data_IF_215205578483
#
_entry.id   IF_215205578483
#
_cell.length_a   1.000
_cell.length_b   1.000
_cell.length_c   1.000
_cell.angle_alpha   90.00
_cell.angle_beta   90.00
_cell.angle_gamma   90.00
#
_symmetry.space_group_name_H-M   'P 1'
#
loop_
_entity.id
_entity.type
_entity.pdbx_description
1 polymer ?
#
# COMPACT_ATOMS: atom_id res chain seq x y z
N UNK A 1 -52.16 21.34 -27.50
CA UNK A 1 -50.89 21.39 -26.30
C UNK A 1 -50.97 21.40 -24.73
N UNK A 2 -51.19 19.71 -24.79
CA UNK A 2 -51.92 19.40 -23.23
C UNK A 2 -50.98 19.39 -22.22
N UNK A 3 -51.49 20.42 -20.81
CA UNK A 3 -50.66 20.49 -20.13
C UNK A 3 -50.05 19.08 -19.41
N UNK A 4 -48.80 19.10 -18.68
CA UNK A 4 -48.68 17.79 -17.86
C UNK A 4 -49.51 18.42 -16.43
N UNK A 5 -50.08 17.42 -15.86
CA UNK A 5 -50.50 17.20 -14.94
C UNK A 5 -50.02 17.57 -13.26
N UNK A 6 -49.89 18.54 -12.59
CA UNK A 6 -49.64 18.64 -11.70
C UNK A 6 -48.67 17.74 -10.30
N UNK A 7 -49.70 16.74 -10.65
CA UNK A 7 -49.22 15.36 -10.02
C UNK A 7 -48.11 14.78 -10.47
N UNK A 8 -47.78 14.80 -11.60
CA UNK A 8 -46.59 13.94 -12.52
C UNK A 8 -45.68 14.89 -11.89
N UNK A 9 -45.29 15.68 -11.75
CA UNK A 9 -43.80 16.73 -11.40
C UNK A 9 -43.81 16.58 -9.79
N UNK A 10 -44.44 16.08 -8.99
CA UNK A 10 -44.22 15.76 -7.81
C UNK A 10 -43.50 14.23 -7.55
N UNK A 11 -44.11 13.42 -8.67
CA UNK A 11 -43.45 12.06 -8.54
C UNK A 11 -41.99 11.90 -9.53
N UNK A 12 -41.91 13.32 -10.28
CA UNK A 12 -40.20 13.15 -10.80
C UNK A 12 -39.55 13.89 -9.19
N UNK A 13 -40.06 14.95 -8.49
CA UNK A 13 -39.09 15.26 -7.43
C UNK A 13 -39.39 14.41 -6.56
N UNK A 14 -39.96 12.94 -5.95
CA UNK A 14 -40.11 11.85 -5.34
C UNK A 14 -38.87 11.46 -5.81
N UNK A 15 -38.73 10.63 -6.85
CA UNK A 15 -37.87 10.25 -7.54
C UNK A 15 -35.82 10.55 -7.26
N UNK A 16 -36.33 12.29 -7.26
CA UNK A 16 -35.14 12.94 -7.22
C UNK A 16 -34.44 12.63 -5.76
N UNK A 17 -35.24 12.50 -5.04
CA UNK A 17 -34.80 12.59 -3.39
C UNK A 17 -34.96 11.28 -3.25
N UNK A 18 -35.28 10.25 -3.55
CA UNK A 18 -34.88 8.91 -3.18
C UNK A 18 -33.73 8.15 -4.25
N UNK A 19 -33.56 9.08 -5.05
CA UNK A 19 -32.01 8.72 -6.31
C UNK A 19 -30.77 9.19 -5.43
N UNK A 20 -29.24 8.12 -4.65
CA UNK A 20 -28.52 8.04 -3.76
C UNK A 20 -27.49 9.39 -4.98
N UNK A 21 -27.21 10.10 -4.27
CA UNK A 21 -26.38 10.97 -5.34
C UNK A 21 -25.72 10.52 -6.35
N UNK A 22 -25.21 10.96 -7.34
CA UNK A 22 -24.49 9.92 -8.43
C UNK A 22 -23.05 10.20 -7.80
N UNK A 23 -22.71 10.96 -6.65
CA UNK A 23 -21.85 11.16 -6.07
C UNK A 23 -21.39 10.15 -5.05
N UNK A 24 -22.43 9.85 -4.19
CA UNK A 24 -22.41 8.89 -3.10
C UNK A 24 -21.93 7.50 -3.77
N UNK A 25 -22.45 7.31 -5.02
CA UNK A 25 -22.13 5.79 -5.63
C UNK A 25 -20.80 5.66 -6.23
N UNK A 26 -20.15 7.04 -6.67
CA UNK A 26 -18.81 6.99 -6.68
C UNK A 26 -17.62 7.94 -6.08
N UNK A 27 -18.08 7.30 -4.44
CA UNK A 27 -17.45 8.17 -3.24
C UNK A 27 -17.17 6.40 -2.86
N UNK A 28 -17.79 5.64 -3.17
CA UNK A 28 -18.02 4.02 -2.66
C UNK A 28 -16.43 4.23 -2.51
N UNK A 29 -16.05 3.60 -1.72
CA UNK A 29 -14.23 4.05 -1.74
C UNK A 29 -13.56 3.51 -2.56
N UNK A 30 -12.90 3.96 -3.33
CA UNK A 30 -11.59 3.88 -4.10
C UNK A 30 -10.54 3.53 -3.33
N UNK A 31 -10.36 2.60 -2.31
CA UNK A 31 -9.47 2.34 -1.63
C UNK A 31 -8.06 1.28 -2.55
N UNK A 32 -6.75 1.40 -1.64
CA UNK A 32 -6.27 0.59 -2.50
C UNK A 32 -5.45 -0.75 -1.35
N UNK A 33 -6.65 -0.87 -0.11
CA UNK A 33 -5.90 -1.68 0.94
C UNK A 33 -6.09 -2.81 0.70
N UNK A 34 -7.30 -3.44 -0.16
CA UNK A 34 -7.07 -4.83 -0.08
C UNK A 34 -6.31 -5.61 -1.54
N UNK A 35 -5.90 -4.30 -2.18
CA UNK A 35 -4.59 -4.90 -2.89
C UNK A 35 -3.62 -5.23 -2.00
N UNK A 36 -3.22 -4.15 -1.04
CA UNK A 36 -2.14 -3.56 -0.19
C UNK A 36 -2.21 -5.01 0.58
N UNK A 37 -2.95 -5.44 1.16
CA UNK A 37 -3.37 -6.65 2.01
C UNK A 37 -2.97 -7.79 1.08
N UNK A 38 -3.75 -8.29 0.04
CA UNK A 38 -2.70 -9.06 -0.66
C UNK A 38 -1.55 -9.33 -1.42
N UNK A 39 -1.12 -8.10 -1.47
CA UNK A 39 0.18 -8.04 -1.43
C UNK A 39 1.24 -8.66 -0.16
N UNK A 40 1.13 -7.70 0.70
CA UNK A 40 1.53 -8.11 1.97
C UNK A 40 1.46 -9.04 2.43
N UNK A 41 0.55 -10.10 2.16
CA UNK A 41 0.04 -10.86 3.19
C UNK A 41 0.30 -12.59 2.20
N UNK A 42 0.70 -12.15 0.58
CA UNK A 42 0.39 -13.33 -0.41
C UNK A 42 2.05 -13.08 -1.18
N UNK A 43 2.30 -11.95 -2.04
CA UNK A 43 3.48 -11.96 -2.47
C UNK A 43 4.74 -11.75 -2.14
N UNK A 44 4.68 -10.83 -0.88
CA UNK A 44 5.71 -10.69 -0.24
C UNK A 44 6.79 -12.11 0.36
N UNK A 45 5.64 -12.90 1.11
CA UNK A 45 6.18 -13.81 1.40
C UNK A 45 6.55 -14.31 0.21
N UNK A 46 6.22 -14.99 -0.93
CA UNK A 46 6.15 -15.50 -1.57
C UNK A 46 7.54 -15.60 -2.20
N UNK A 47 7.34 -13.85 -2.51
CA UNK A 47 9.17 -13.30 -3.26
C UNK A 47 10.10 -13.50 -2.53
N UNK A 48 10.35 -13.20 -1.29
CA UNK A 48 10.74 -13.51 0.13
C UNK A 48 11.21 -15.08 -0.05
N UNK A 49 10.63 -16.37 -0.07
CA UNK A 49 10.82 -17.40 -0.43
C UNK A 49 11.47 -17.94 -1.92
N UNK A 50 11.36 -17.11 -2.87
CA UNK A 50 11.95 -17.41 -4.01
C UNK A 50 13.35 -16.82 -3.83
N UNK A 51 13.54 -15.73 -3.08
CA UNK A 51 14.48 -15.30 -3.21
C UNK A 51 15.43 -16.32 -1.99
N UNK A 52 14.92 -16.65 -0.78
CA UNK A 52 15.71 -17.62 0.33
C UNK A 52 15.69 -18.89 -0.93
N UNK A 53 15.20 -19.64 -1.70
CA UNK A 53 15.38 -20.89 -2.38
C UNK A 53 16.50 -20.51 -3.76
N UNK A 54 16.48 -18.95 -4.05
CA UNK A 54 17.73 -18.79 -4.63
C UNK A 54 19.25 -18.83 -3.88
N UNK A 55 19.04 -18.28 -2.91
CA UNK A 55 20.01 -18.19 -2.53
C UNK A 55 21.08 -19.52 -1.90
N UNK A 56 19.72 -19.95 -1.16
CA UNK A 56 20.27 -21.77 -0.72
C UNK A 56 20.57 -22.41 -2.21
N UNK A 57 20.36 -22.26 -3.47
CA UNK A 57 20.70 -22.85 -4.67
C UNK A 57 21.94 -22.41 -4.87
N UNK A 58 22.21 -20.93 -4.20
CA UNK A 58 23.84 -20.55 -5.05
C UNK A 58 24.48 -20.62 -3.61
N UNK A 59 23.94 -20.97 -2.46
CA UNK A 59 25.40 -21.37 -1.24
C UNK A 59 25.14 -23.10 -1.17
N UNK A 60 24.15 -23.56 -1.78
CA UNK A 60 24.23 -25.49 -1.42
C UNK A 60 25.33 -26.36 -1.87
N UNK A 61 25.98 -25.34 -3.48
CA UNK A 61 26.56 -26.47 -3.88
C UNK A 61 28.70 -25.99 -4.09
N UNK A 62 28.66 -24.83 -3.53
CA UNK A 62 30.21 -24.67 -3.26
C UNK A 62 30.81 -24.26 -2.04
N UNK A 63 29.95 -23.99 -1.15
CA UNK A 63 29.48 -23.59 0.03
C UNK A 63 30.40 -21.80 0.42
N UNK A 64 29.91 -21.06 -0.91
CA UNK A 64 30.75 -19.75 -1.29
C UNK A 64 29.28 -18.59 -0.59
N UNK A 65 30.09 -18.57 1.37
CA UNK A 65 29.10 -17.86 1.98
C UNK A 65 29.51 -16.62 1.58
N UNK A 66 30.72 -16.15 0.70
CA UNK A 66 31.36 -14.84 0.81
C UNK A 66 29.65 -14.08 0.03
N UNK A 67 29.39 -14.40 -1.63
CA UNK A 67 29.00 -13.99 -2.71
C UNK A 67 27.49 -14.42 -2.41
N UNK A 68 26.94 -15.45 -1.06
CA UNK A 68 25.25 -15.15 -0.74
C UNK A 68 25.46 -13.72 0.51
N UNK A 69 26.50 -13.86 1.25
CA UNK A 69 26.32 -12.81 1.78
C UNK A 69 25.99 -11.20 1.23
N UNK A 70 26.66 -10.91 0.61
CA UNK A 70 26.60 -10.47 -0.55
C UNK A 70 25.31 -9.82 -1.10
N UNK A 71 24.28 -10.91 -1.18
CA UNK A 71 22.99 -11.09 -1.61
C UNK A 71 22.19 -10.76 -0.74
N UNK A 72 22.41 -11.63 0.59
CA UNK A 72 21.58 -11.46 1.78
C UNK A 72 21.72 -9.81 2.48
N UNK A 73 22.77 -9.44 2.32
CA UNK A 73 22.80 -7.65 2.57
C UNK A 73 21.95 -6.82 2.04
N UNK A 74 21.38 -7.10 0.64
CA UNK A 74 20.91 -6.19 -0.46
C UNK A 74 19.34 -6.47 -0.26
N UNK A 75 19.00 -7.66 0.40
CA UNK A 75 17.64 -8.12 0.49
C UNK A 75 17.38 -7.90 2.23
N UNK A 76 17.95 -7.68 3.42
CA UNK A 76 17.94 -6.60 3.97
C UNK A 76 17.63 -5.59 4.14
N UNK A 77 18.54 -4.40 3.19
CA UNK A 77 18.21 -3.09 2.71
C UNK A 77 16.83 -3.04 1.78
N UNK A 78 16.32 -4.04 1.43
CA UNK A 78 15.04 -3.93 0.67
C UNK A 78 13.86 -4.21 1.41
N UNK A 79 14.16 -4.94 2.48
CA UNK A 79 13.23 -5.08 3.71
C UNK A 79 13.25 -4.34 4.74
N UNK A 80 14.01 -3.28 5.02
CA UNK A 80 14.13 -2.40 5.86
C UNK A 80 12.99 -1.09 5.28
N UNK A 81 13.11 -0.99 4.02
CA UNK A 81 12.54 0.14 3.30
C UNK A 81 10.81 0.24 3.18
N UNK A 82 10.80 -1.30 2.53
CA UNK A 82 9.51 -1.94 2.78
C UNK A 82 9.04 -2.03 4.29
N UNK A 83 9.30 -2.60 5.24
CA UNK A 83 9.21 -2.40 6.64
C UNK A 83 8.62 -0.71 6.98
N UNK A 84 9.14 0.38 6.48
CA UNK A 84 9.28 1.72 6.85
C UNK A 84 8.28 2.02 5.98
N UNK A 85 7.95 1.80 5.01
CA UNK A 85 6.69 2.14 3.59
C UNK A 85 5.37 1.37 4.59
N UNK A 86 5.31 0.04 4.95
CA UNK A 86 4.22 -0.01 5.38
C UNK A 86 4.00 0.54 6.81
N UNK A 87 4.75 0.38 7.53
CA UNK A 87 4.60 0.94 9.47
C UNK A 87 4.28 2.53 9.29
N UNK A 88 4.39 3.14 8.26
CA UNK A 88 3.91 4.57 8.65
C UNK A 88 4.91 5.73 9.24
N UNK A 89 6.10 4.79 10.06
CA UNK A 89 6.60 4.98 11.05
C UNK A 89 8.05 6.45 10.09
N UNK A 90 7.90 6.31 8.45
CA UNK A 90 9.51 7.06 8.35
C UNK A 90 9.44 8.52 8.47
N UNK A 91 8.35 8.93 9.31
CA UNK A 91 8.06 10.75 9.47
C UNK A 91 8.62 10.72 11.53
N UNK A 92 8.62 10.10 11.93
CA UNK A 92 9.05 9.56 13.24
C UNK A 92 11.41 9.42 13.21
N UNK A 93 10.96 7.91 12.63
CA UNK A 93 12.36 8.02 12.10
C UNK A 93 12.85 9.37 11.79
N UNK A 94 12.56 10.00 9.94
CA UNK A 94 13.07 11.33 10.08
C UNK A 94 13.42 12.17 11.05
N UNK A 95 12.34 12.44 11.52
CA UNK A 95 12.40 13.66 12.49
C UNK A 95 13.62 13.64 13.66
N UNK A 96 13.65 11.80 14.60
CA UNK A 96 14.77 11.80 15.04
C UNK A 96 16.14 11.91 14.54
N UNK A 97 16.28 11.77 13.31
CA UNK A 97 17.84 11.71 12.48
C UNK A 97 18.06 12.72 11.97
N UNK A 98 16.86 14.01 11.91
CA UNK A 98 16.76 14.94 11.88
C UNK A 98 17.21 16.28 13.06
N UNK A 99 16.96 15.88 14.29
CA UNK A 99 17.05 15.91 15.60
C UNK A 99 18.51 15.80 15.64
N UNK A 100 19.36 14.75 15.40
CA UNK A 100 20.71 14.14 15.64
C UNK A 100 21.67 15.75 15.08
N UNK A 101 21.22 16.24 14.20
CA UNK A 101 22.03 17.38 13.21
C UNK A 101 21.77 18.48 13.13
N UNK A 102 20.09 18.83 13.92
CA UNK A 102 19.68 19.98 14.89
C UNK A 102 20.62 20.76 15.66
N UNK A 103 20.86 19.49 16.53
CA UNK A 103 21.58 19.64 18.19
C UNK A 103 22.74 19.98 17.92
N UNK A 104 23.75 19.46 16.70
CA UNK A 104 25.34 20.30 16.30
C UNK A 104 25.41 21.14 15.78
N UNK A 105 25.14 22.69 15.82
CA UNK A 105 24.84 23.28 14.79
C UNK A 105 25.37 24.72 16.37
N UNK A 106 25.16 24.48 17.55
CA UNK A 106 25.67 25.43 18.26
C UNK A 106 27.29 25.75 18.77
#
# INVERSE_FOLDING_TARGET
MTAVPLLALDQIAALDATRPPVAVLAQTDLNTDGIRGWILDNLLPLLLLTVALLLLWLGGGKGDNAGVMRRVGGVFVALAIIGLAVSGTGVDIGTFIAGLFSTSSG
#
